data_IF_819451425565
#
_entry.id   IF_819451425565
#
_cell.length_a   1.000
_cell.length_b   1.000
_cell.length_c   1.000
_cell.angle_alpha   90.00
_cell.angle_beta   90.00
_cell.angle_gamma   90.00
#
_symmetry.space_group_name_H-M   'P 1'
#
loop_
_entity.id
_entity.type
_entity.pdbx_description
1 polymer ?
#
# COMPACT_ATOMS: atom_id res chain seq x y z
N UNK A 1 -10.14 16.55 -13.48
CA UNK A 1 -9.36 16.20 -12.24
C UNK A 1 -8.25 15.01 -13.01
N UNK A 2 -7.40 14.98 -12.03
CA UNK A 2 -6.46 14.07 -12.48
C UNK A 2 -6.69 12.77 -12.22
N UNK A 3 -6.16 11.16 -12.37
CA UNK A 3 -7.04 10.46 -11.28
C UNK A 3 -6.07 10.30 -10.41
N UNK A 4 -4.77 10.81 -9.87
CA UNK A 4 -4.55 11.11 -8.91
C UNK A 4 -5.63 12.42 -7.68
N UNK A 5 -6.17 13.42 -8.36
CA UNK A 5 -6.92 14.30 -7.52
C UNK A 5 -8.03 13.67 -7.22
N UNK A 6 -8.49 12.57 -8.44
CA UNK A 6 -9.72 11.48 -8.27
C UNK A 6 -9.50 11.14 -6.81
N UNK A 7 -8.57 10.69 -6.82
CA UNK A 7 -8.12 9.53 -5.94
C UNK A 7 -8.31 10.30 -4.28
N UNK A 8 -7.73 11.13 -4.07
CA UNK A 8 -7.92 12.44 -3.05
C UNK A 8 -9.51 12.60 -2.76
N UNK A 9 -10.09 12.91 -3.90
CA UNK A 9 -11.76 13.58 -3.32
C UNK A 9 -12.20 12.35 -2.97
N UNK A 10 -11.62 10.86 -3.76
CA UNK A 10 -12.46 10.06 -2.86
C UNK A 10 -11.88 9.45 -1.24
N UNK A 11 -11.12 9.98 -0.95
CA UNK A 11 -10.46 9.46 0.14
C UNK A 11 -11.27 10.85 1.14
N UNK A 12 -11.46 11.86 0.65
CA UNK A 12 -12.50 12.52 1.65
C UNK A 12 -13.61 12.24 1.68
N UNK A 13 -14.48 11.91 0.69
CA UNK A 13 -15.62 11.53 0.93
C UNK A 13 -15.95 10.19 1.46
N UNK A 14 -14.76 9.32 1.15
CA UNK A 14 -14.89 8.45 2.90
C UNK A 14 -14.78 8.88 4.34
N UNK A 15 -14.06 9.81 4.25
CA UNK A 15 -13.63 10.46 5.98
C UNK A 15 -15.36 11.05 6.25
N UNK A 16 -16.05 10.86 5.42
CA UNK A 16 -17.37 11.73 5.67
C UNK A 16 -17.95 10.82 6.53
N UNK A 17 -18.28 9.46 6.41
CA UNK A 17 -18.99 8.19 7.07
C UNK A 17 -18.09 8.13 8.15
N UNK A 18 -17.24 8.92 8.27
CA UNK A 18 -15.86 8.71 10.02
C UNK A 18 -16.20 7.00 9.76
N UNK A 19 -15.39 6.31 8.79
CA UNK A 19 -15.22 4.95 9.19
C UNK A 19 -14.22 4.43 10.37
N UNK A 20 -14.10 3.41 10.68
CA UNK A 20 -12.87 2.63 11.31
C UNK A 20 -12.11 1.87 10.32
N UNK A 21 -12.82 0.92 9.53
CA UNK A 21 -11.40 0.02 8.30
C UNK A 21 -12.10 0.84 7.00
N UNK A 22 -10.88 1.39 6.43
CA UNK A 22 -11.02 1.76 4.88
C UNK A 22 -10.31 1.11 3.83
N UNK A 23 -10.46 0.17 2.87
CA UNK A 23 -10.16 -0.40 2.63
C UNK A 23 -9.46 0.14 0.64
N UNK A 24 -8.04 -0.11 0.66
CA UNK A 24 -7.59 0.79 -0.71
C UNK A 24 -7.07 -0.20 -1.38
N UNK A 25 -7.59 0.36 -2.70
CA UNK A 25 -7.05 -1.17 -3.59
C UNK A 25 -6.41 -0.16 -4.71
N UNK A 26 -4.95 -0.64 -4.79
CA UNK A 26 -3.82 0.02 -5.69
C UNK A 26 -4.24 1.66 -6.01
N UNK A 27 -3.85 2.10 -4.84
CA UNK A 27 -4.20 3.17 -5.01
C UNK A 27 -2.89 4.23 -5.83
N UNK A 28 -2.08 3.83 -5.81
CA UNK A 28 -0.94 4.80 -6.88
C UNK A 28 -1.27 4.06 -8.10
N UNK A 29 -1.98 3.45 -8.79
CA UNK A 29 -1.87 3.17 -10.03
C UNK A 29 -2.45 4.36 -11.39
N UNK A 30 -1.49 5.08 -11.86
CA UNK A 30 -1.61 5.97 -12.42
C UNK A 30 -1.75 7.14 -11.70
N UNK A 31 -0.80 7.39 -10.80
CA UNK A 31 -0.60 8.60 -9.93
C UNK A 31 0.83 9.03 -10.02
N UNK A 32 1.21 10.56 -10.46
CA UNK A 32 2.60 10.78 -10.37
C UNK A 32 2.86 10.68 -9.00
N UNK A 33 4.40 10.92 -8.71
CA UNK A 33 4.88 10.59 -7.66
C UNK A 33 4.90 12.08 -6.58
N UNK A 34 5.09 12.89 -7.15
CA UNK A 34 3.68 14.12 -6.32
C UNK A 34 2.93 13.78 -5.51
N UNK A 35 1.78 13.77 -6.11
CA UNK A 35 0.54 13.46 -5.85
C UNK A 35 0.72 11.83 -5.05
N UNK A 36 1.70 11.27 -5.70
CA UNK A 36 1.19 10.23 -4.45
C UNK A 36 1.79 9.84 -2.99
N UNK A 37 2.74 11.05 -2.49
CA UNK A 37 3.20 11.14 -1.77
C UNK A 37 2.22 11.90 -1.28
N UNK A 38 1.08 12.78 -1.48
CA UNK A 38 0.28 13.79 -0.69
C UNK A 38 -0.87 12.78 -0.70
N UNK A 39 -0.91 11.61 -0.64
CA UNK A 39 -2.34 10.92 -0.60
C UNK A 39 -1.84 9.56 0.61
N UNK A 40 -0.34 9.67 0.07
CA UNK A 40 0.01 8.15 1.27
C UNK A 40 0.29 9.32 2.95
N UNK A 41 0.85 10.81 2.53
CA UNK A 41 0.84 11.23 3.63
C UNK A 41 -0.48 11.75 4.54
N UNK A 42 -1.67 11.34 3.47
CA UNK A 42 -2.47 11.73 3.88
C UNK A 42 -3.11 10.45 5.01
N UNK A 43 -2.73 9.41 4.56
CA UNK A 43 -3.50 8.07 4.91
C UNK A 43 -2.99 8.09 6.30
N UNK A 44 -1.80 8.34 6.06
CA UNK A 44 -0.24 8.11 7.90
C UNK A 44 -1.32 9.68 8.68
N UNK A 45 -1.55 10.18 8.15
CA UNK A 45 -2.08 11.28 9.00
C UNK A 45 -3.60 10.49 9.75
N UNK A 46 -4.60 10.40 8.58
CA UNK A 46 -5.56 9.86 9.11
C UNK A 46 -5.39 8.54 9.77
N UNK A 47 -4.64 7.43 9.91
CA UNK A 47 -4.17 6.52 10.95
C UNK A 47 -3.84 7.38 12.31
N UNK A 48 -3.10 8.47 12.57
CA UNK A 48 -2.65 9.04 13.43
C UNK A 48 -3.55 9.48 13.99
N UNK A 49 -4.25 10.34 13.32
CA UNK A 49 -4.94 11.23 14.34
C UNK A 49 -6.33 10.80 14.62
N UNK A 50 -7.33 10.22 13.86
CA UNK A 50 -8.64 9.78 13.56
C UNK A 50 -8.86 7.95 14.24
N UNK A 51 -7.60 7.60 14.10
CA UNK A 51 -7.38 5.85 14.46
C UNK A 51 -7.55 5.12 13.17
N UNK A 52 -8.33 5.45 11.76
CA UNK A 52 -8.83 4.55 10.68
C UNK A 52 -7.69 3.59 10.79
N UNK A 53 -8.00 2.15 10.36
CA UNK A 53 -7.34 1.60 10.33
C UNK A 53 -7.39 1.13 8.08
N UNK A 54 -6.51 1.06 8.29
CA UNK A 54 -6.19 1.33 6.56
C UNK A 54 -5.37 -0.27 6.08
N UNK A 55 -6.41 -1.40 5.05
CA UNK A 55 -6.22 -2.34 4.88
C UNK A 55 -5.86 -1.81 3.11
N UNK A 56 -4.26 -2.23 2.60
CA UNK A 56 -4.03 -1.55 1.62
C UNK A 56 -3.38 -3.03 0.81
N UNK A 57 -4.13 -2.84 -0.82
CA UNK A 57 -3.35 -4.04 -1.64
C UNK A 57 -3.06 -3.22 -2.55
N UNK A 58 -1.46 -3.06 -2.45
CA UNK A 58 -0.62 -2.49 -3.19
C UNK A 58 0.61 -3.70 -4.05
N UNK A 59 1.11 -2.78 -5.33
CA UNK A 59 2.96 -3.60 -5.46
C UNK A 59 3.54 -2.65 -5.50
N UNK A 60 3.58 -1.81 -5.36
CA UNK A 60 4.39 -0.44 -5.46
C UNK A 60 5.18 -0.77 -4.06
N UNK A 61 7.04 -0.99 -4.23
CA UNK A 61 7.08 -1.57 -3.02
C UNK A 61 7.53 -0.27 -2.48
N UNK A 62 7.60 1.18 -2.73
CA UNK A 62 8.44 2.04 -2.18
C UNK A 62 6.91 2.60 -1.24
N UNK A 63 6.15 2.56 -2.15
CA UNK A 63 4.47 3.07 -0.78
C UNK A 63 4.49 1.72 0.00
N UNK A 64 4.36 0.56 0.08
CA UNK A 64 4.38 -0.39 1.13
C UNK A 64 5.47 0.24 1.89
N UNK A 65 6.48 0.53 1.28
CA UNK A 65 7.40 0.47 2.79
C UNK A 65 6.99 2.07 3.46
N UNK A 66 6.70 2.51 3.41
CA UNK A 66 6.08 3.84 3.43
C UNK A 66 5.14 3.65 4.71
N UNK A 67 3.85 3.10 4.12
CA UNK A 67 2.67 2.91 4.62
C UNK A 67 2.31 1.53 5.62
N UNK A 68 2.80 0.81 5.28
CA UNK A 68 2.20 -0.47 5.94
C UNK A 68 2.88 -0.58 6.90
N UNK A 69 2.19 -1.58 7.57
CA UNK A 69 2.90 -2.47 8.53
C UNK A 69 1.94 -2.90 9.54
N UNK A 70 2.18 -4.46 9.68
CA UNK A 70 2.43 -5.71 8.95
C UNK A 70 2.64 -5.64 7.33
N UNK A 71 3.27 -6.22 6.53
CA UNK A 71 3.00 -6.45 4.99
C UNK A 71 2.97 -7.96 5.49
N UNK A 72 1.75 -8.28 4.36
CA UNK A 72 1.28 -9.73 4.44
C UNK A 72 1.26 -9.75 2.59
N UNK A 73 2.33 -10.51 2.28
CA UNK A 73 2.57 -11.09 1.33
C UNK A 73 1.40 -12.48 0.39
N UNK A 74 0.91 -11.69 -0.60
CA UNK A 74 0.35 -13.64 -0.68
C UNK A 74 0.57 -13.93 -2.64
N UNK A 75 0.10 -15.00 -3.12
CA UNK A 75 0.58 -15.43 -4.00
C UNK A 75 -0.48 -16.50 -4.34
N UNK A 76 -1.37 -16.97 -5.14
CA UNK A 76 -1.93 -17.65 -5.81
C UNK A 76 -3.04 -18.28 -4.53
N UNK A 77 -3.84 -16.93 -4.27
CA UNK A 77 -4.64 -17.31 -3.08
C UNK A 77 -4.19 -17.46 -1.54
N UNK A 78 -3.04 -17.47 -1.68
CA UNK A 78 -2.66 -17.84 0.13
C UNK A 78 -1.51 -16.90 0.55
N UNK A 79 -1.31 -17.00 1.96
CA UNK A 79 -0.41 -16.16 2.28
C UNK A 79 0.35 -16.80 2.45
N UNK A 80 1.99 -16.18 2.09
CA UNK A 80 3.20 -16.41 1.69
C UNK A 80 3.85 -16.03 3.17
N UNK A 81 3.84 -14.93 3.37
CA UNK A 81 4.48 -14.59 4.60
C UNK A 81 3.82 -13.15 5.22
N UNK A 82 4.07 -12.83 6.26
CA UNK A 82 3.62 -11.53 7.16
C UNK A 82 4.82 -11.39 8.15
N UNK A 83 4.91 -10.26 7.83
CA UNK A 83 6.36 -9.33 9.07
C UNK A 83 5.95 -8.01 8.18
N UNK A 84 7.43 -7.30 9.02
CA UNK A 84 7.67 -5.93 8.62
C UNK A 84 8.23 -5.68 7.32
N UNK A 85 8.29 -4.63 6.79
CA UNK A 85 8.98 -4.44 5.03
C UNK A 85 10.32 -5.10 5.57
N UNK A 86 11.03 -5.10 6.25
CA UNK A 86 12.46 -5.39 5.50
C UNK A 86 12.64 -7.21 6.01
N UNK A 87 11.58 -7.36 6.68
CA UNK A 87 11.37 -9.21 7.22
C UNK A 87 11.10 -10.12 5.94
N UNK A 88 9.70 -8.99 4.99
CA UNK A 88 9.70 -9.35 3.55
C UNK A 88 10.52 -9.16 2.76
N UNK A 89 11.33 -8.02 2.68
CA UNK A 89 12.38 -7.64 1.53
C UNK A 89 13.30 -8.75 0.90
N UNK A 90 13.82 -9.92 2.83
CA UNK A 90 14.97 -9.98 2.79
C UNK A 90 14.14 -11.73 2.53
N UNK A 91 13.14 -12.48 2.48
CA UNK A 91 12.80 -13.09 2.70
C UNK A 91 12.48 -14.14 1.45
N UNK A 92 13.26 -15.13 1.23
CA UNK A 92 13.48 -15.90 0.11
C UNK A 92 12.45 -16.35 -0.52
N UNK A 93 11.33 -16.70 0.12
CA UNK A 93 10.34 -17.43 -0.59
C UNK A 93 9.29 -16.04 -1.28
N UNK A 94 9.54 -14.92 -0.31
CA UNK A 94 8.90 -13.64 -1.37
C UNK A 94 9.92 -13.26 -2.29
N UNK A 95 11.07 -13.67 -2.38
CA UNK A 95 11.85 -13.28 -3.34
C UNK A 95 11.51 -13.91 -4.75
N UNK A 96 11.74 -15.11 -4.28
CA UNK A 96 11.08 -16.37 -5.45
C UNK A 96 9.90 -15.92 -5.89
N UNK A 97 9.02 -15.49 -5.40
CA UNK A 97 7.62 -15.23 -5.92
C UNK A 97 7.52 -13.48 -6.59
N UNK A 98 7.97 -12.91 -6.36
CA UNK A 98 7.80 -11.76 -6.89
C UNK A 98 9.47 -10.91 -7.50
N UNK A 99 10.10 -11.20 -6.72
CA UNK A 99 11.30 -10.64 -7.36
C UNK A 99 12.13 -10.90 -8.11
N UNK A 100 12.67 -12.43 -7.35
CA UNK A 100 13.74 -13.60 -8.38
C UNK A 100 13.38 -13.44 -9.78
N UNK A 101 12.11 -13.67 -10.32
CA UNK A 101 11.83 -14.02 -11.51
C UNK A 101 12.44 -12.44 -12.77
N UNK A 102 12.49 -11.50 -11.56
CA UNK A 102 12.96 -10.54 -13.09
C UNK A 102 14.08 -9.74 -12.57
N UNK A 103 14.51 -10.15 -10.86
CA UNK A 103 16.21 -9.84 -10.48
C UNK A 103 16.76 -11.06 -11.15
N UNK A 104 16.84 -11.89 -10.80
CA UNK A 104 17.86 -13.15 -11.15
C UNK A 104 18.63 -13.24 -12.44
N UNK A 105 17.74 -12.62 -13.39
CA UNK A 105 18.19 -13.21 -14.77
C UNK A 105 19.61 -12.51 -14.90
N UNK A 106 19.85 -11.91 -13.79
CA UNK A 106 21.17 -11.09 -14.05
C UNK A 106 23.19 -12.22 -13.60
#
# INVERSE_FOLDING_TARGET
LSGGQKKLLELGRTMMVDPKIVLLDEVGAGVNRTLLDEITDAILRLNKEKNYTFFVIEHDMDLIQKICDPVIVMAEGSVLFKGNFEEVKNNDIVIEAYLGKGINKN
#
